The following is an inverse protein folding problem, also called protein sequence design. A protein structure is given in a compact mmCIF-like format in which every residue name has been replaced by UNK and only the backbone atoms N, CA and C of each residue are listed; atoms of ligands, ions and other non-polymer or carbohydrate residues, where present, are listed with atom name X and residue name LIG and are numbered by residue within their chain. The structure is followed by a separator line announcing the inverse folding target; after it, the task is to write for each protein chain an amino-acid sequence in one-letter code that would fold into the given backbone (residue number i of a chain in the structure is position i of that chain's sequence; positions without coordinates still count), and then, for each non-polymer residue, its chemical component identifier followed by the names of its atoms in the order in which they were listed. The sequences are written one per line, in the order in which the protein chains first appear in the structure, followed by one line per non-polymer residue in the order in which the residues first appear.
data_IF_515751193606
#
_entry.id   IF_515751193606
#
_cell.length_a   1.000
_cell.length_b   1.000
_cell.length_c   1.000
_cell.angle_alpha   90.00
_cell.angle_beta   90.00
_cell.angle_gamma   90.00
#
_symmetry.space_group_name_H-M   'P 1'
#
loop_
_entity.id
_entity.type
_entity.pdbx_description
1 polymer ?
#
# COMPACT_ATOMS: atom_id res chain seq x y z
N UNK A 1 11.45 -0.75 12.42
CA UNK A 1 11.55 0.38 10.87
C UNK A 1 12.19 -0.66 10.45
N UNK A 2 12.22 -0.98 8.98
CA UNK A 2 12.08 0.71 8.16
C UNK A 2 11.05 0.45 6.74
N UNK A 3 9.72 0.53 7.44
CA UNK A 3 8.85 1.00 6.77
C UNK A 3 8.87 2.44 6.46
N UNK A 4 8.63 3.24 5.15
CA UNK A 4 8.92 4.14 4.74
C UNK A 4 7.92 5.07 4.41
N UNK A 5 7.72 5.89 4.03
CA UNK A 5 6.88 6.74 3.03
C UNK A 5 7.35 6.16 1.63
N UNK A 6 6.11 6.05 0.79
CA UNK A 6 6.41 5.85 -0.87
C UNK A 6 6.12 6.89 -1.49
N UNK A 7 6.22 8.06 -1.24
CA UNK A 7 6.46 9.23 -1.98
C UNK A 7 7.78 9.83 -1.93
N UNK A 8 8.43 9.42 -0.81
CA UNK A 8 9.62 9.74 -1.09
C UNK A 8 10.94 8.80 -1.42
N UNK A 9 10.34 8.07 -1.43
CA UNK A 9 10.65 6.04 -1.83
C UNK A 9 10.59 6.25 -3.14
N UNK A 10 9.77 6.48 -3.93
CA UNK A 10 9.15 6.81 -5.34
C UNK A 10 10.10 8.16 -6.29
N UNK A 11 9.88 9.34 -5.20
CA UNK A 11 10.29 10.49 -5.62
C UNK A 11 12.30 10.84 -6.11
N UNK A 12 12.51 9.98 -4.95
CA UNK A 12 14.32 9.01 -4.84
C UNK A 12 14.40 9.03 -6.22
N UNK A 13 13.47 7.79 -6.28
CA UNK A 13 13.96 6.27 -7.66
C UNK A 13 13.94 7.71 -8.89
N UNK A 14 12.69 8.67 -8.49
CA UNK A 14 12.26 8.86 -9.95
C UNK A 14 13.96 10.04 -10.39
N UNK A 15 13.94 10.60 -9.16
CA UNK A 15 15.37 11.72 -9.13
C UNK A 15 16.77 11.21 -9.96
N UNK A 16 16.72 10.21 -9.00
CA UNK A 16 17.91 9.22 -9.69
C UNK A 16 18.10 7.95 -10.73
N UNK A 17 17.21 8.24 -11.45
CA UNK A 17 17.05 7.45 -12.75
C UNK A 17 16.57 6.13 -12.56
N UNK A 18 15.97 5.73 -11.49
CA UNK A 18 16.00 3.93 -11.40
C UNK A 18 14.48 3.50 -11.36
N UNK A 19 14.44 2.05 -11.14
CA UNK A 19 12.88 1.99 -10.74
C UNK A 19 12.71 1.23 -9.39
N UNK A 20 11.68 1.80 -8.89
CA UNK A 20 11.82 -0.09 -7.43
C UNK A 20 10.87 -0.85 -7.52
N UNK A 21 10.99 -2.23 -7.58
CA UNK A 21 10.15 -2.85 -7.94
C UNK A 21 9.05 -3.38 -6.91
N UNK A 22 7.51 -2.91 -7.53
CA UNK A 22 6.76 -3.69 -6.64
C UNK A 22 6.50 -4.98 -6.91
N UNK A 23 6.97 -5.76 -6.56
CA UNK A 23 6.56 -7.38 -6.33
C UNK A 23 5.31 -7.87 -5.73
N UNK A 24 4.35 -8.49 -6.58
CA UNK A 24 3.52 -9.09 -6.13
C UNK A 24 3.60 -10.26 -4.78
N UNK A 25 2.71 -10.10 -4.01
CA UNK A 25 2.69 -11.56 -3.49
C UNK A 25 1.63 -12.18 -3.16
N UNK A 26 1.60 -13.30 -2.97
CA UNK A 26 0.16 -14.53 -2.52
C UNK A 26 0.35 -15.14 -1.56
N UNK A 27 1.51 -15.35 -0.84
CA UNK A 27 1.85 -16.39 0.12
C UNK A 27 3.17 -15.87 1.04
N UNK A 28 3.57 -16.74 2.16
CA UNK A 28 4.93 -16.34 3.07
C UNK A 28 6.41 -16.49 1.89
N UNK A 29 6.27 -17.56 0.96
CA UNK A 29 7.71 -17.68 0.36
C UNK A 29 7.71 -16.78 -0.86
N UNK A 30 6.65 -15.80 -0.86
CA UNK A 30 7.03 -14.45 -1.73
C UNK A 30 6.84 -13.54 -0.68
N UNK A 31 6.63 -13.47 0.50
CA UNK A 31 6.87 -12.48 0.98
C UNK A 31 8.31 -12.10 1.56
N UNK A 32 8.77 -13.80 2.06
CA UNK A 32 10.15 -13.75 2.63
C UNK A 32 11.21 -14.26 1.30
N UNK A 33 10.81 -14.35 0.26
CA UNK A 33 11.89 -13.73 -0.98
C UNK A 33 12.28 -12.67 -1.29
N UNK A 34 11.27 -11.71 -1.77
CA UNK A 34 10.92 -10.04 -1.46
C UNK A 34 12.03 -9.52 -0.95
N UNK A 35 12.15 -9.70 0.95
CA UNK A 35 12.68 -9.05 1.50
C UNK A 35 13.77 -9.93 2.09
N UNK A 36 13.98 -10.93 1.66
CA UNK A 36 16.23 -12.14 1.81
C UNK A 36 16.28 -10.87 0.06
N UNK A 37 15.71 -11.39 -0.85
CA UNK A 37 16.76 -10.47 -1.91
C UNK A 37 16.30 -9.06 -2.10
N UNK A 38 15.80 -8.36 -1.39
CA UNK A 38 15.75 -6.79 -1.49
C UNK A 38 17.21 -6.66 -0.25
N UNK A 39 17.50 -7.55 1.02
CA UNK A 39 18.28 -7.21 1.93
C UNK A 39 19.75 -7.63 1.54
N UNK A 40 19.98 -8.56 0.48
CA UNK A 40 20.79 -9.38 -0.14
C UNK A 40 21.61 -7.81 -1.07
N UNK A 41 20.33 -7.63 -1.80
CA UNK A 41 21.07 -6.49 -2.94
C UNK A 41 20.74 -4.99 -2.40
N UNK A 42 20.63 -4.96 -1.01
CA UNK A 42 20.45 -3.81 -0.56
C UNK A 42 20.01 -2.50 -1.30
N UNK A 43 18.48 -3.06 -1.54
CA UNK A 43 17.56 -2.61 -2.44
C UNK A 43 16.72 -2.03 -1.32
N UNK A 44 15.84 -0.66 -1.90
CA UNK A 44 14.44 -0.43 -1.23
C UNK A 44 13.08 -1.48 -2.49
N UNK A 45 12.22 -2.02 -1.67
CA UNK A 45 11.32 -3.00 -2.37
C UNK A 45 9.70 -2.09 -1.93
N UNK A 46 8.76 -2.68 -2.84
CA UNK A 46 7.45 -2.25 -2.58
C UNK A 46 6.83 -3.74 -2.43
N UNK A 47 6.06 -4.08 -1.36
CA UNK A 47 5.25 -5.00 -1.11
C UNK A 47 4.06 -5.15 -1.97
N UNK A 48 3.69 -5.78 -2.88
CA UNK A 48 2.73 -5.23 -3.93
C UNK A 48 1.65 -6.16 -3.16
N UNK A 49 -0.07 -5.95 -3.12
CA UNK A 49 -0.77 -6.74 -2.83
C UNK A 49 -1.93 -6.59 -3.56
N UNK A 50 -2.21 -7.06 -4.53
CA UNK A 50 -3.64 -7.27 -5.72
C UNK A 50 -4.90 -7.44 -5.60
N UNK A 51 -5.87 -6.44 -5.22
CA UNK A 51 -7.02 -7.00 -4.96
C UNK A 51 -7.69 -8.20 -5.46
N UNK A 52 -7.79 -8.38 -6.82
CA UNK A 52 -8.03 -9.37 -7.55
C UNK A 52 -7.55 -10.65 -7.22
N UNK A 53 -6.05 -10.55 -6.67
CA UNK A 53 -5.25 -11.99 -6.20
C UNK A 53 -6.60 -12.05 -4.88
N UNK A 54 -7.00 -11.91 -4.15
CA UNK A 54 -7.51 -12.20 -2.74
C UNK A 54 -9.31 -12.12 -2.92
N UNK A 55 -9.31 -12.30 -4.47
CA UNK A 55 -10.87 -12.97 -4.61
C UNK A 55 -11.36 -13.85 -3.37
N UNK A 56 -10.21 -14.88 -3.74
CA UNK A 56 -10.51 -16.28 -2.76
C UNK A 56 -9.65 -16.18 -1.45
N UNK A 57 -8.88 -15.62 -1.41
CA UNK A 57 -8.32 -15.81 0.46
C UNK A 57 -8.51 -13.97 0.94
N UNK A 58 -8.96 -14.07 2.25
CA UNK A 58 -8.88 -13.04 2.80
C UNK A 58 -7.64 -12.29 2.97
N UNK A 59 -7.58 -11.45 2.71
CA UNK A 59 -6.32 -10.50 2.38
C UNK A 59 -5.82 -10.13 3.97
N UNK A 60 -6.86 -9.58 4.84
CA UNK A 60 -6.43 -9.49 6.07
C UNK A 60 -5.57 -10.37 7.15
N UNK A 61 -5.31 -11.76 6.76
CA UNK A 61 -4.72 -12.81 7.22
C UNK A 61 -3.55 -13.10 6.72
N UNK A 62 -2.91 -12.21 5.93
CA UNK A 62 -1.35 -11.81 5.12
C UNK A 62 -0.83 -10.83 5.35
N UNK A 63 -1.75 -9.73 5.55
CA UNK A 63 -1.33 -7.80 5.93
C UNK A 63 -0.28 -8.06 7.42
N UNK A 64 -0.62 -8.89 8.57
CA UNK A 64 0.19 -8.81 10.42
C UNK A 64 1.33 -9.32 9.17
N UNK A 65 1.58 -10.40 8.39
CA UNK A 65 2.80 -10.86 8.07
C UNK A 65 3.80 -9.76 7.14
N UNK A 66 3.14 -9.72 6.41
CA UNK A 66 3.07 -8.24 5.39
C UNK A 66 4.28 -7.47 6.35
N UNK A 67 2.92 -6.53 7.21
CA UNK A 67 4.01 -5.22 7.96
C UNK A 67 5.07 -5.79 9.01
N UNK A 68 4.78 -7.07 9.54
CA UNK A 68 5.82 -7.45 10.48
C UNK A 68 6.98 -7.31 9.52
N UNK A 69 7.03 -7.62 8.36
CA UNK A 69 8.48 -8.13 7.64
C UNK A 69 9.12 -6.48 7.26
N UNK A 70 7.82 -5.77 6.71
CA UNK A 70 8.20 -4.61 6.59
C UNK A 70 8.73 -3.66 7.06
N UNK A 71 8.22 -3.66 8.77
CA UNK A 71 8.94 -3.19 10.21
C UNK A 71 10.22 -3.87 10.20
N UNK A 72 10.62 -4.54 10.04
CA UNK A 72 11.75 -5.86 10.37
C UNK A 72 12.90 -5.62 9.53
N UNK A 73 12.74 -5.20 7.91
CA UNK A 73 13.55 -5.57 7.12
C UNK A 73 15.12 -4.39 7.37
N UNK A 74 16.08 -4.55 6.91
CA UNK A 74 17.07 -3.75 6.91
C UNK A 74 17.43 -2.70 5.85
N UNK A 75 16.61 -2.60 4.94
CA UNK A 75 16.17 -1.78 4.09
C UNK A 75 14.87 -1.51 3.56
N UNK A 76 15.03 0.18 2.91
CA UNK A 76 13.20 0.69 3.01
C UNK A 76 12.26 0.15 2.12
N UNK A 77 10.92 -0.58 3.08
CA UNK A 77 10.44 -0.96 2.03
C UNK A 77 8.66 -0.06 2.11
N UNK A 78 8.18 -0.53 1.83
CA UNK A 78 6.40 0.56 1.45
C UNK A 78 5.90 -0.71 1.37
N UNK A 79 4.35 -0.61 1.61
CA UNK A 79 3.21 -1.90 1.06
C UNK A 79 2.36 -1.12 0.51
N UNK A 80 2.16 -1.55 -0.73
CA UNK A 80 1.04 -1.04 -1.62
C UNK A 80 0.24 -2.06 -2.02
N UNK A 81 -1.03 -0.93 -1.84
CA UNK A 81 -2.39 -2.31 -2.32
C UNK A 81 -3.11 -1.54 -3.88
N UNK A 82 -2.79 -2.65 -4.04
CA UNK A 82 -3.09 -2.34 -5.99
C UNK A 82 -4.21 -3.14 -6.39
N UNK A 83 -5.00 -2.20 -7.81
CA UNK A 83 -6.11 -2.51 -8.21
C UNK A 83 -7.24 -2.45 -7.32
N UNK A 84 -7.54 -1.18 -6.39
CA UNK A 84 -8.58 -1.39 -5.62
C UNK A 84 -9.87 -0.77 -6.03
N UNK A 85 -10.92 -1.61 -6.15
CA UNK A 85 -11.81 -1.25 -7.05
C UNK A 85 -13.02 -0.18 -6.14
N UNK A 86 -13.05 0.11 -4.80
CA UNK A 86 -14.09 0.68 -4.16
C UNK A 86 -12.66 1.73 -3.03
N UNK A 87 -13.51 2.86 -2.72
CA UNK A 87 -13.49 3.27 -1.44
C UNK A 87 -13.05 2.90 -0.08
N UNK A 88 -14.26 2.08 0.26
CA UNK A 88 -14.24 0.89 0.82
C UNK A 88 -12.76 0.33 1.46
N UNK A 89 -12.82 -0.64 -0.06
CA UNK A 89 -11.71 -1.06 0.14
C UNK A 89 -10.10 -0.47 0.50
N UNK A 90 -9.87 0.66 -0.36
CA UNK A 90 -8.79 1.49 0.20
C UNK A 90 -8.54 1.65 1.53
N UNK A 91 -9.67 2.16 2.20
CA UNK A 91 -9.73 2.73 3.42
C UNK A 91 -9.62 1.18 4.50
N UNK A 92 -9.92 0.01 4.11
CA UNK A 92 -9.45 -1.07 4.83
C UNK A 92 -8.17 -1.84 4.30
N UNK A 93 -7.31 -1.68 3.69
CA UNK A 93 -6.69 -1.76 2.82
C UNK A 93 -5.13 -0.59 3.99
N UNK A 94 -5.76 0.37 3.91
CA UNK A 94 -4.81 1.58 4.94
C UNK A 94 -5.01 1.09 6.70
N UNK A 95 -6.64 0.76 6.86
CA UNK A 95 -6.40 0.27 8.19
C UNK A 95 -5.37 -1.24 8.77
N UNK A 96 -4.84 -1.85 7.65
CA UNK A 96 -4.51 -2.96 7.47
C UNK A 96 -2.68 -2.82 7.61
N UNK A 97 -2.43 -1.53 7.33
CA UNK A 97 -0.86 -0.91 7.53
C UNK A 97 -0.69 -1.34 5.81
N UNK A 98 -1.21 -0.61 4.93
CA UNK A 98 -0.85 -0.25 4.01
C UNK A 98 -0.37 1.11 4.05
N UNK A 99 0.50 1.65 3.14
CA UNK A 99 1.73 3.24 3.37
C UNK A 99 0.89 3.38 1.70
N UNK A 100 1.10 2.77 0.96
CA UNK A 100 0.09 3.12 -0.29
C UNK A 100 -0.73 2.35 -0.91
N UNK A 101 -1.83 3.15 -1.40
CA UNK A 101 -2.89 2.63 -2.73
C UNK A 101 -3.28 2.84 -3.62
N UNK A 102 -4.01 2.07 -4.68
CA UNK A 102 -4.13 2.31 -5.80
C UNK A 102 -5.89 2.05 -6.28
N UNK A 103 -6.11 3.24 -6.50
CA UNK A 103 -7.46 3.22 -6.94
C UNK A 103 -8.01 3.12 -8.32
N UNK A 104 -8.07 2.16 -8.71
CA UNK A 104 -8.30 1.28 -10.55
C UNK A 104 -10.20 1.65 -10.98
N UNK A 105 -10.15 2.75 -11.67
CA UNK A 105 -11.61 3.00 -11.85
C UNK A 105 -11.35 3.55 -13.56
N UNK A 106 -9.80 3.04 -14.22
CA UNK A 106 -9.64 2.88 -15.80
C UNK A 106 -10.75 2.78 -16.18
N UNK A 107 -11.47 2.25 -16.56
CA UNK A 107 -12.33 1.27 -17.40
C UNK A 107 -13.90 2.74 -17.25
N UNK A 108 -13.71 3.48 -16.15
CA UNK A 108 -14.55 4.34 -16.19
C UNK A 108 -14.34 5.86 -17.32
N UNK A 109 -15.58 6.60 -17.82
CA UNK A 109 -15.23 8.19 -18.46
C UNK A 109 -14.21 8.86 -17.15
N UNK A 110 -13.31 9.38 -18.39
CA UNK A 110 -12.29 10.23 -18.18
C UNK A 110 -12.78 11.26 -16.35
N UNK A 111 -14.16 11.85 -16.77
CA UNK A 111 -14.58 12.44 -15.99
C UNK A 111 -14.66 11.92 -14.71
N UNK A 112 -15.58 10.70 -14.66
CA UNK A 112 -15.78 10.13 -13.42
C UNK A 112 -14.50 9.62 -12.53
N UNK A 113 -13.36 9.13 -13.58
CA UNK A 113 -12.32 8.24 -13.24
C UNK A 113 -11.59 9.77 -12.14
N UNK A 114 -11.51 11.23 -12.50
CA UNK A 114 -10.73 11.90 -11.92
C UNK A 114 -11.84 12.33 -10.24
N UNK A 115 -13.07 12.07 -10.77
CA UNK A 115 -13.62 12.70 -9.70
C UNK A 115 -13.82 11.80 -8.67
N UNK A 116 -13.41 10.34 -8.93
CA UNK A 116 -13.18 9.27 -7.43
C UNK A 116 -12.19 9.72 -7.04
N UNK A 117 -11.24 9.66 -8.06
CA UNK A 117 -9.66 9.79 -7.54
C UNK A 117 -9.83 10.47 -6.71
N UNK A 118 -10.24 11.91 -7.23
CA UNK A 118 -9.70 12.85 -6.12
C UNK A 118 -10.23 12.72 -4.85
N UNK A 119 -11.63 12.61 -4.39
CA UNK A 119 -12.40 12.26 -3.38
C UNK A 119 -11.85 10.97 -2.53
N UNK A 120 -11.05 10.01 -3.27
CA UNK A 120 -10.27 9.05 -2.86
C UNK A 120 -9.07 9.82 -1.55
N UNK A 121 -8.10 10.33 -3.05
CA UNK A 121 -6.52 11.10 -2.44
C UNK A 121 -7.06 11.35 -1.80
N UNK A 122 -7.74 12.93 -0.84
CA UNK A 122 -7.78 14.03 -0.41
C UNK A 122 -8.06 12.33 1.14
N UNK A 123 -8.86 11.76 1.26
CA UNK A 123 -8.76 10.56 2.32
C UNK A 123 -7.86 10.05 2.54
N UNK A 124 -6.83 9.63 1.67
CA UNK A 124 -5.74 8.81 1.40
C UNK A 124 -4.88 9.70 2.18
N UNK A 125 -4.43 10.69 1.56
CA UNK A 125 -3.67 12.09 2.26
C UNK A 125 -4.15 12.43 3.84
N UNK A 126 -5.22 11.97 4.20
CA UNK A 126 -5.68 12.74 5.35
C UNK A 126 -5.12 11.64 6.17
N UNK A 127 -5.01 10.33 5.89
CA UNK A 127 -4.61 9.66 6.51
C UNK A 127 -2.65 9.07 6.36
N UNK A 128 -1.71 10.10 5.46
CA UNK A 128 -0.65 10.07 5.50
C UNK A 128 -0.07 9.54 4.38
N UNK A 129 -0.98 8.75 3.91
CA UNK A 129 -0.72 7.39 2.72
C UNK A 129 -0.78 8.39 0.96
N UNK A 130 -0.34 7.40 0.64
CA UNK A 130 0.26 7.66 -0.71
C UNK A 130 -0.65 6.96 -2.05
N UNK A 131 -1.16 7.86 -2.74
CA UNK A 131 -2.08 7.08 -3.71
C UNK A 131 -1.80 7.36 -5.47
N UNK A 132 -1.86 5.89 -6.02
CA UNK A 132 -1.71 5.98 -7.57
C UNK A 132 -2.61 5.89 -8.25
N UNK A 133 -2.73 6.54 -9.07
CA UNK A 133 -4.04 6.70 -9.67
C UNK A 133 -3.64 5.67 -11.08
N UNK A 134 -4.68 5.45 -11.86
CA UNK A 134 -4.05 4.52 -13.08
C UNK A 134 -5.43 5.45 -14.37
N UNK A 135 -4.21 5.29 -15.60
CA UNK A 135 -5.13 6.63 -16.54
C UNK A 135 -4.81 5.40 -17.53
N UNK A 136 -5.40 5.40 -18.69
CA UNK A 136 -5.50 4.47 -20.26
C UNK A 136 -5.52 2.96 -19.49
N UNK A 137 -5.69 1.83 -20.37
CA UNK A 137 -6.30 0.80 -19.66
C UNK A 137 -4.77 -0.15 -20.28
N UNK A 138 -4.34 -1.06 -19.14
CA UNK A 138 -3.80 -2.16 -20.02
C UNK A 138 -4.42 -3.25 -19.98
N UNK A 139 -4.31 -4.00 -21.16
CA UNK A 139 -5.33 -5.63 -21.29
C UNK A 139 -4.65 -6.48 -20.76
N UNK A 140 -5.28 -7.56 -20.43
CA UNK A 140 -5.23 -8.63 -19.80
C UNK A 140 -5.29 -8.60 -18.37
N UNK A 141 -5.38 -9.89 -17.68
CA UNK A 141 -5.49 -10.24 -16.26
C UNK A 141 -4.42 -9.88 -15.73
N UNK A 142 -4.62 -9.81 -14.20
CA UNK A 142 -3.33 -10.12 -13.15
C UNK A 142 -3.15 -11.86 -12.95
N UNK A 143 -2.44 -12.09 -12.98
CA UNK A 143 -1.96 -14.22 -12.88
C UNK A 143 -2.82 -14.67 -13.54
N UNK A 144 -3.32 -15.70 -13.21
CA UNK A 144 -3.22 -17.03 -13.57
C UNK A 144 -4.91 -17.21 -14.73
N UNK A 145 -5.20 -15.89 -14.99
CA UNK A 145 -6.41 -15.45 -16.01
C UNK A 145 -6.08 -14.50 -16.99
N UNK A 146 -4.42 -13.87 -17.14
CA UNK A 146 -4.11 -13.53 -18.23
C UNK A 146 -4.38 -13.60 -19.82
N UNK A 147 -4.83 -15.12 -19.89
CA UNK A 147 -5.95 -15.45 -21.01
C UNK A 147 -6.98 -14.86 -21.34
N UNK A 148 -8.26 -14.43 -20.28
CA UNK A 148 -9.44 -14.51 -21.00
C UNK A 148 -9.91 -12.87 -20.50
N UNK A 149 -9.37 -12.27 -20.28
CA UNK A 149 -9.78 -10.74 -20.22
C UNK A 149 -8.63 -9.84 -21.70
N UNK A 150 -9.57 -10.04 -22.81
CA UNK A 150 -9.14 -9.53 -23.92
C UNK A 150 -9.84 -7.78 -24.42
N UNK A 151 -10.05 -7.10 -23.20
CA UNK A 151 -9.98 -5.60 -23.55
C UNK A 151 -9.11 -5.06 -24.20
N UNK A 152 -9.56 -4.08 -24.91
CA UNK A 152 -8.52 -3.47 -26.36
C UNK A 152 -7.53 -2.34 -25.13
N UNK A 153 -6.45 -2.98 -25.02
CA UNK A 153 -5.37 -1.89 -24.41
C UNK A 153 -5.58 -0.55 -25.02
N UNK A 154 -5.77 1.11 -24.27
CA UNK A 154 -5.93 1.72 -24.31
C UNK A 154 -4.46 2.87 -23.96
N UNK A 155 -4.24 3.40 -24.77
CA UNK A 155 -2.77 4.46 -24.06
C UNK A 155 -3.10 5.43 -23.90
N UNK A 156 -2.36 5.67 -23.07
CA UNK A 156 -2.97 7.50 -22.52
C UNK A 156 -2.16 8.49 -22.91
N UNK A 157 -3.80 9.16 -22.75
CA UNK A 157 -3.32 10.80 -23.48
C UNK A 157 -2.17 11.68 -23.09
N UNK A 158 -1.37 12.17 -23.60
CA UNK A 158 -0.65 13.32 -22.82
C UNK A 158 -1.59 14.53 -22.03
N UNK A 159 -2.52 14.71 -22.99
CA UNK A 159 -3.55 16.24 -22.21
C UNK A 159 -3.91 15.60 -21.59
N UNK A 160 -4.37 14.21 -21.68
CA UNK A 160 -5.27 13.37 -20.16
C UNK A 160 -4.43 13.43 -19.11
N UNK A 161 -3.66 12.93 -19.38
CA UNK A 161 -2.85 12.72 -17.89
C UNK A 161 -2.00 13.81 -17.17
N UNK A 162 -1.62 15.07 -17.73
CA UNK A 162 -1.67 16.44 -17.48
C UNK A 162 -2.67 16.56 -16.28
N UNK A 163 -4.36 16.75 -17.12
CA UNK A 163 -5.25 17.16 -16.80
C UNK A 163 -5.73 16.16 -15.34
N UNK A 164 -5.56 14.64 -15.63
CA UNK A 164 -5.45 13.85 -14.13
C UNK A 164 -4.94 14.25 -13.59
N UNK A 165 -3.33 14.44 -13.58
CA UNK A 165 -2.49 14.56 -12.01
C UNK A 165 -3.12 15.62 -11.50
N UNK A 166 -3.13 17.13 -12.74
CA UNK A 166 -4.04 18.14 -11.12
C UNK A 166 -5.39 17.93 -11.01
N UNK A 167 -5.51 17.57 -11.67
CA UNK A 167 -7.45 17.26 -11.02
C UNK A 167 -7.36 16.17 -9.81
N UNK A 168 -6.85 14.99 -9.93
CA UNK A 168 -6.96 13.76 -8.69
C UNK A 168 -6.43 14.12 -7.72
N UNK A 169 -5.04 14.86 -7.88
CA UNK A 169 -4.20 15.08 -6.33
C UNK A 169 -2.99 13.57 -6.29
N UNK A 170 -3.43 12.88 -7.59
CA UNK A 170 -2.93 11.11 -7.01
C UNK A 170 -1.04 11.49 -7.19
N UNK A 171 -0.24 10.73 -6.61
CA UNK A 171 1.34 10.74 -6.15
C UNK A 171 1.81 10.56 -7.01
N UNK A 172 1.85 9.51 -7.72
CA UNK A 172 2.51 8.16 -8.76
C UNK A 172 1.38 8.49 -9.70
N UNK A 173 1.60 7.98 -11.17
CA UNK A 173 0.45 7.90 -12.46
C UNK A 173 1.05 6.34 -12.93
N UNK A 174 -0.14 5.58 -13.19
CA UNK A 174 -0.03 4.12 -13.93
C UNK A 174 -0.11 4.80 -15.43
N UNK A 175 0.71 4.54 -16.04
CA UNK A 175 0.42 4.52 -18.07
C UNK A 175 0.28 3.45 -18.63
N UNK A 176 -0.50 3.44 -19.46
CA UNK A 176 -0.46 2.40 -20.86
C UNK A 176 0.58 2.83 -22.09
N UNK A 177 1.38 2.31 -22.06
CA UNK A 177 1.74 2.78 -23.25
C UNK A 177 2.49 1.68 -24.55
N UNK A 178 1.62 0.53 -24.18
CA UNK A 178 2.16 -0.88 -24.87
C UNK A 178 2.16 -2.30 -24.39
N UNK A 179 2.45 -2.00 -22.68
CA UNK A 179 2.30 -3.06 -22.23
C UNK A 179 1.26 -3.64 -21.79
N UNK A 180 0.91 -4.92 -20.89
CA UNK A 180 -0.35 -5.92 -20.72
C UNK A 180 -0.07 -6.87 -20.24
N UNK A 181 -1.02 -7.11 -18.62
CA UNK A 181 -0.87 -7.82 -17.29
C UNK A 181 -0.63 -9.09 -18.53
N UNK A 182 0.18 -10.27 -17.92
CA UNK A 182 0.57 -11.68 -18.21
C UNK A 182 2.09 -11.21 -19.12
N UNK A 183 1.94 -12.40 -19.70
CA UNK A 183 3.34 -12.49 -20.72
C UNK A 183 3.43 -11.94 -21.78
N UNK A 184 4.77 -10.77 -21.75
CA UNK A 184 4.79 -10.36 -22.78
C UNK A 184 5.79 -11.23 -24.10
N UNK A 185 5.73 -10.54 -25.41
CA UNK A 185 6.55 -11.14 -26.11
C UNK A 185 7.71 -9.97 -25.99
N UNK A 186 9.05 -10.41 -26.22
CA UNK A 186 10.56 -9.72 -26.83
C UNK A 186 10.17 -8.44 -27.56
N UNK A 187 9.12 -8.75 -28.16
CA UNK A 187 8.88 -7.53 -29.30
C UNK A 187 7.79 -6.41 -29.07
N UNK A 188 7.26 -6.70 -27.68
CA UNK A 188 6.36 -5.51 -27.46
C UNK A 188 6.78 -4.39 -27.83
N UNK A 189 6.11 -3.52 -28.60
CA UNK A 189 6.17 -2.04 -29.22
C UNK A 189 6.05 -0.97 -28.16
N UNK A 190 6.59 -0.30 -27.64
CA UNK A 190 6.61 0.59 -26.29
C UNK A 190 6.37 2.14 -27.26
N UNK A 191 5.23 2.51 -26.79
CA UNK A 191 5.11 4.25 -27.01
C UNK A 191 6.41 5.16 -26.41
N UNK A 192 7.49 4.78 -26.58
CA UNK A 192 8.35 5.40 -25.43
C UNK A 192 8.77 6.96 -25.68
N UNK A 193 8.14 7.57 -27.32
CA UNK A 193 8.08 8.75 -27.71
C UNK A 193 6.40 9.47 -26.45
N UNK A 194 5.36 8.75 -26.53
CA UNK A 194 4.13 9.39 -25.65
C UNK A 194 4.84 9.36 -24.17
N UNK A 195 5.34 8.09 -24.00
CA UNK A 195 5.95 8.13 -22.67
C UNK A 195 6.77 9.50 -21.91
N UNK A 196 7.65 10.01 -22.85
CA UNK A 196 8.29 11.11 -22.57
C UNK A 196 7.79 12.14 -22.87
N UNK A 197 6.71 12.26 -23.41
CA UNK A 197 5.82 13.52 -23.09
C UNK A 197 4.99 13.52 -22.43
N UNK A 198 4.52 12.24 -21.87
CA UNK A 198 3.49 12.17 -20.58
C UNK A 198 4.70 12.77 -19.33
N UNK A 199 6.27 12.09 -19.42
CA UNK A 199 6.75 12.74 -18.21
C UNK A 199 7.26 14.51 -18.19
N UNK A 200 7.56 14.62 -19.46
CA UNK A 200 7.66 16.29 -19.53
C UNK A 200 6.74 17.07 -19.27
N UNK A 201 5.44 16.63 -18.92
CA UNK A 201 3.96 17.39 -18.73
C UNK A 201 3.65 17.41 -17.42
N UNK A 202 3.71 16.37 -16.85
CA UNK A 202 3.35 15.95 -15.55
C UNK A 202 4.76 15.94 -14.21
N UNK A 203 5.71 15.40 -14.47
CA UNK A 203 6.88 15.82 -13.73
C UNK A 203 6.51 15.02 -12.14
N UNK A 204 5.78 13.76 -12.25
CA UNK A 204 5.86 13.08 -11.16
C UNK A 204 6.36 11.79 -11.50
N UNK A 205 6.67 10.37 -10.94
CA UNK A 205 6.62 9.30 -10.99
C UNK A 205 6.05 8.72 -11.82
N UNK A 206 6.39 7.84 -12.70
CA UNK A 206 5.21 6.99 -13.21
C UNK A 206 5.76 5.47 -13.07
N UNK A 207 4.50 5.12 -13.03
CA UNK A 207 4.18 3.88 -13.00
C UNK A 207 4.31 2.58 -13.97
N UNK A 208 4.60 1.25 -14.23
CA UNK A 208 4.74 0.48 -15.12
C UNK A 208 4.13 -0.86 -14.82
N UNK A 209 2.88 -0.95 -15.23
CA UNK A 209 2.38 -1.93 -14.91
C UNK A 209 2.26 -3.11 -16.20
N UNK A 210 2.07 -4.42 -15.91
CA UNK A 210 2.59 -5.69 -17.00
C UNK A 210 4.27 -5.88 -17.83
N UNK A 211 5.15 -5.57 -16.71
CA UNK A 211 6.88 -5.03 -16.89
C UNK A 211 6.92 -6.68 -17.30
N UNK A 212 6.45 -7.68 -17.28
CA UNK A 212 7.28 -8.67 -16.95
C UNK A 212 7.68 -9.08 -18.71
N UNK A 213 9.06 -9.43 -18.69
CA UNK A 213 9.85 -10.29 -20.35
C UNK A 213 10.01 -9.02 -21.34
N UNK A 214 9.75 -7.82 -20.77
CA UNK A 214 10.95 -6.76 -21.42
C UNK A 214 12.33 -7.44 -21.57
N UNK A 215 13.28 -6.40 -22.59
CA UNK A 215 14.73 -6.21 -22.75
C UNK A 215 14.92 -5.21 -21.94
N UNK A 216 16.27 -5.54 -21.44
CA UNK A 216 16.74 -4.89 -20.79
C UNK A 216 17.47 -2.96 -20.92
N UNK A 217 17.69 -2.78 -22.23
CA UNK A 217 17.70 -1.84 -22.97
C UNK A 217 16.18 -1.04 -23.06
N UNK A 218 15.11 -1.86 -23.36
CA UNK A 218 13.88 -1.47 -22.87
C UNK A 218 13.42 -0.74 -21.80
N UNK A 219 14.10 -1.66 -20.48
CA UNK A 219 13.90 -1.27 -19.17
C UNK A 219 14.64 0.09 -19.10
N UNK A 220 15.55 0.24 -19.81
CA UNK A 220 16.61 1.35 -19.31
C UNK A 220 15.66 2.71 -20.30
N UNK A 221 15.06 2.59 -21.09
CA UNK A 221 14.13 3.56 -22.19
C UNK A 221 13.67 4.18 -21.32
N UNK A 222 12.21 2.70 -20.67
CA UNK A 222 11.81 3.22 -19.78
C UNK A 222 11.57 3.77 -18.50
N UNK A 223 13.17 4.32 -17.53
CA UNK A 223 13.30 4.07 -16.78
C UNK A 223 13.72 5.77 -16.88
N UNK A 224 14.62 6.08 -18.08
CA UNK A 224 15.13 7.10 -18.70
C UNK A 224 14.02 8.41 -19.06
N UNK A 225 12.54 7.71 -18.90
CA UNK A 225 11.44 8.41 -19.59
C UNK A 225 10.34 8.58 -18.11
N UNK A 226 10.78 9.05 -17.01
CA UNK A 226 10.04 9.08 -15.98
C UNK A 226 9.76 7.60 -14.81
N UNK A 227 9.42 6.35 -15.49
CA UNK A 227 9.12 5.08 -14.77
C UNK A 227 10.05 4.91 -13.44
N UNK A 228 9.45 5.18 -12.54
CA UNK A 228 9.89 5.35 -10.97
C UNK A 228 9.33 3.53 -10.51
N UNK A 229 8.64 2.91 -10.76
CA UNK A 229 7.85 1.49 -9.98
C UNK A 229 7.57 1.02 -11.38
N UNK A 230 7.85 -0.59 -11.10
CA UNK A 230 7.38 -1.44 -11.78
C UNK A 230 7.44 -2.67 -11.76
N UNK A 231 5.90 -3.01 -11.72
CA UNK A 231 4.78 -4.13 -11.11
C UNK A 231 5.57 -5.34 -12.04
N UNK A 232 5.46 -6.65 -11.07
CA UNK A 232 6.08 -7.94 -11.31
C UNK A 232 5.04 -8.53 -10.33
N UNK A 233 4.36 -9.34 -10.88
CA UNK A 233 3.82 -10.82 -10.25
C UNK A 233 4.16 -11.87 -11.29
N UNK A 234 3.47 -11.79 -12.84
CA UNK A 234 3.50 -12.97 -13.44
C UNK A 234 4.71 -13.78 -13.72
N UNK A 235 6.13 -12.83 -13.78
CA UNK A 235 7.26 -13.92 -14.01
C UNK A 235 7.40 -14.54 -12.73
N UNK A 236 6.99 -14.29 -11.31
CA UNK A 236 7.52 -15.13 -10.05
C UNK A 236 6.42 -15.64 -10.05
N UNK A 237 5.10 -15.89 -10.14
CA UNK A 237 4.13 -16.63 -10.14
C UNK A 237 4.84 -17.71 -11.45
N UNK A 238 4.91 -17.42 -12.30
CA UNK A 238 5.20 -18.55 -13.41
C UNK A 238 6.74 -19.22 -12.98
N UNK A 239 7.49 -18.30 -11.98
CA UNK A 239 8.66 -19.07 -11.70
C UNK A 239 8.63 -19.69 -10.34
N UNK A 240 7.66 -19.87 -9.41
CA UNK A 240 6.77 -20.56 -8.83
C UNK A 240 6.31 -22.13 -9.09
N UNK A 241 5.27 -21.83 -10.06
CA UNK A 241 4.24 -23.00 -11.00
C UNK A 241 5.77 -23.56 -11.46
N UNK A 242 6.81 -23.44 -12.15
CA UNK A 242 7.69 -24.05 -13.15
C UNK A 242 8.47 -24.80 -11.79
N UNK A 243 8.64 -24.37 -10.50
CA UNK A 243 9.27 -25.32 -9.37
C UNK A 243 8.50 -26.27 -9.40
N UNK A 244 7.13 -26.27 -8.92
CA UNK A 244 5.81 -27.33 -8.60
C UNK A 244 5.95 -27.91 -9.07
N UNK A 245 5.68 -27.95 -10.90
CA UNK A 245 5.36 -28.60 -11.96
C UNK A 245 7.12 -29.75 -11.87
N UNK A 246 8.41 -29.33 -11.77
CA UNK A 246 9.55 -29.86 -11.88
C UNK A 246 9.19 -30.76 -10.32
N UNK A 247 8.58 -30.28 -9.28
CA UNK A 247 8.90 -31.17 -7.95
C UNK A 247 7.90 -32.15 -8.16
N UNK A 248 7.11 -31.80 -8.75
CA UNK A 248 5.39 -33.20 -9.33
C UNK A 248 6.01 -34.35 -9.96
N UNK A 249 7.01 -34.01 -11.11
CA UNK A 249 7.29 -35.21 -11.84
C UNK A 249 7.67 -36.37 -11.79
N UNK A 250 7.28 -37.85 -12.03
CA UNK A 250 7.36 -38.50 -12.08
C UNK A 250 6.04 -39.27 -11.05
N UNK A 251 6.37 -40.96 -10.23
CA UNK A 251 5.83 -41.18 -9.42
C UNK A 251 5.71 -41.66 -8.27
N UNK A 252 6.60 -40.71 -7.81
CA UNK A 252 6.79 -40.82 -6.13
C UNK A 252 5.86 -39.83 -5.56
N UNK A 253 4.86 -40.17 -4.75
CA UNK A 253 3.97 -39.56 -4.34
C UNK A 253 4.33 -38.47 -3.12
N UNK A 254 4.70 -36.99 -3.37
CA UNK A 254 5.29 -36.01 -2.20
C UNK A 254 4.25 -35.40 -1.46
N UNK A 255 4.11 -34.85 -0.53
CA UNK A 255 3.98 -34.40 0.46
C UNK A 255 3.88 -32.92 -0.06
N UNK A 256 2.75 -32.35 0.57
CA UNK A 256 2.58 -30.25 0.07
C UNK A 256 4.29 -30.00 0.46
N UNK A 257 4.80 -30.14 1.31
CA UNK A 257 6.07 -28.97 1.93
C UNK A 257 7.16 -29.74 0.58
N UNK A 258 7.26 -30.91 0.33
CA UNK A 258 8.16 -31.08 -0.05
C UNK A 258 7.93 -30.86 -2.20
N UNK A 259 6.60 -30.89 -2.73
CA UNK A 259 6.08 -29.98 -3.84
C UNK A 259 6.52 -28.55 -3.51
N UNK A 260 6.75 -28.30 -2.29
CA UNK A 260 6.85 -26.62 -2.23
C UNK A 260 8.50 -26.09 -1.86
N UNK A 261 9.43 -27.09 -1.83
CA UNK A 261 10.43 -26.97 -1.51
C UNK A 261 11.08 -26.10 -3.11
N UNK A 262 11.94 -25.45 -2.39
CA UNK A 262 12.63 -24.61 -3.54
C UNK A 262 12.12 -23.46 -4.37
N UNK A 263 10.90 -23.24 -4.07
CA UNK A 263 10.09 -21.98 -4.73
C UNK A 263 10.84 -20.88 -4.15
N UNK A 264 11.24 -20.65 -2.64
CA UNK A 264 11.56 -18.97 -2.17
C UNK A 264 12.64 -18.98 -2.55
N UNK A 265 13.89 -19.87 -2.69
CA UNK A 265 15.02 -19.80 -3.69
C UNK A 265 15.16 -19.67 -4.75
N UNK A 266 14.35 -20.15 -5.92
CA UNK A 266 13.94 -19.18 -7.39
C UNK A 266 13.49 -18.28 -7.09
N UNK A 267 12.30 -17.95 -6.30
CA UNK A 267 12.07 -16.18 -6.23
C UNK A 267 12.82 -15.15 -5.99
N UNK A 268 13.67 -16.10 -5.09
CA UNK A 268 15.07 -14.71 -4.55
C UNK A 268 15.84 -14.84 -6.03
N UNK A 269 16.50 -15.90 -6.56
CA UNK A 269 17.43 -15.12 -7.42
C UNK A 269 16.58 -14.87 -8.53
N UNK A 270 15.26 -15.17 -9.15
CA UNK A 270 14.46 -14.11 -9.89
C UNK A 270 14.36 -12.54 -9.66
N UNK A 271 14.10 -11.91 -8.02
CA UNK A 271 13.53 -10.67 -7.73
C UNK A 271 15.05 -9.66 -7.58
N UNK A 272 16.25 -10.71 -7.73
CA UNK A 272 17.66 -10.20 -7.53
C UNK A 272 18.01 -9.29 -8.97
N UNK A 273 17.84 -10.09 -9.83
CA UNK A 273 17.75 -10.16 -11.91
C UNK A 273 16.98 -8.44 -11.30
N UNK A 274 16.07 -8.75 -11.36
CA UNK A 274 15.02 -7.26 -11.69
C UNK A 274 15.71 -6.17 -10.85
N UNK A 275 16.14 -6.24 -9.01
CA UNK A 275 16.47 -4.97 -8.71
C UNK A 275 17.94 -4.50 -9.27
N UNK A 276 18.37 -5.69 -10.06
CA UNK A 276 19.66 -5.37 -10.75
C UNK A 276 19.06 -4.57 -11.96
N UNK A 277 18.96 -5.25 -12.96
CA UNK A 277 17.93 -4.57 -13.92
C UNK A 277 17.24 -2.78 -13.70
N UNK A 278 16.75 -2.93 -12.87
CA UNK A 278 16.05 -1.86 -12.73
C UNK A 278 16.99 -0.62 -12.10
N UNK A 279 17.97 -1.29 -11.80
CA UNK A 279 19.14 -0.20 -11.19
C UNK A 279 18.61 -0.03 -9.61
N UNK A 280 17.44 -0.78 -8.52
CA UNK A 280 17.55 -0.14 -7.41
C UNK A 280 18.70 -0.70 -6.35
N UNK A 281 19.29 -1.80 -7.16
CA UNK A 281 20.42 -2.62 -6.40
C UNK A 281 21.52 -1.82 -5.55
N UNK A 282 21.71 -1.55 -4.41
CA UNK A 282 22.63 -1.02 -3.54
C UNK A 282 22.17 0.81 -3.11
N UNK A 283 20.52 0.79 -3.94
CA UNK A 283 20.02 2.38 -2.62
C UNK A 283 19.31 2.40 -1.94
N UNK A 284 20.01 1.59 -1.12
CA UNK A 284 18.89 1.19 0.30
C UNK A 284 19.20 2.43 1.42
N UNK A 285 20.63 2.67 1.31
CA UNK A 285 21.31 3.30 2.24
C UNK A 285 20.49 5.17 1.51
N UNK A 286 20.84 5.46 0.90
CA UNK A 286 20.44 7.12 0.48
C UNK A 286 18.78 6.93 0.21
N UNK A 287 17.63 6.19 0.41
CA UNK A 287 16.75 6.37 0.11
C UNK A 287 16.43 5.75 1.79
N UNK A 288 16.94 5.56 2.96
CA UNK A 288 16.88 5.60 4.34
C UNK A 288 17.48 6.89 4.88
N UNK A 289 17.96 7.49 4.10
CA UNK A 289 18.47 8.87 4.64
C UNK A 289 17.64 10.15 4.13
N UNK A 290 16.90 9.70 3.05
CA UNK A 290 16.05 10.93 2.49
C UNK A 290 14.41 10.79 3.09
N UNK A 291 14.50 9.45 3.02
CA UNK A 291 12.96 8.92 3.05
C UNK A 291 12.61 9.23 4.53
N UNK A 292 11.25 9.73 4.63
CA UNK A 292 10.51 9.78 6.34
C UNK A 292 10.23 8.30 6.50
N UNK A 293 10.38 8.16 7.27
CA UNK A 293 9.67 7.08 8.27
C UNK A 293 8.60 7.09 8.55
N UNK A 294 7.85 5.78 8.14
CA UNK A 294 6.31 5.49 8.96
C UNK A 294 6.19 4.85 9.76
N UNK A 295 5.31 5.73 10.80
CA UNK A 295 5.81 5.24 12.03
C UNK A 295 3.72 5.34 12.54
N UNK A 296 3.27 4.12 12.89
CA UNK A 296 1.92 4.12 13.61
C UNK A 296 2.03 5.64 14.93
N UNK A 297 1.12 6.07 15.22
CA UNK A 297 0.96 7.15 15.79
C UNK A 297 -0.28 6.59 17.12
N UNK A 298 -0.18 7.18 18.09
CA UNK A 298 -1.12 6.78 19.48
C UNK A 298 -1.63 8.27 20.25
N UNK A 299 -2.52 8.40 20.38
CA UNK A 299 -3.37 9.18 21.11
C UNK A 299 -3.68 8.56 22.19
N UNK A 300 -4.16 9.16 23.73
CA UNK A 300 -4.94 8.86 24.42
C UNK A 300 -5.99 9.90 24.79
N UNK A 301 -7.20 9.50 25.08
CA UNK A 301 -8.66 10.50 25.47
C UNK A 301 -9.26 9.57 26.72
N UNK A 302 -8.98 10.96 27.58
CA UNK A 302 -9.36 10.60 29.00
C UNK A 302 -10.55 11.44 29.10
N UNK A 303 -11.76 10.69 29.37
CA UNK A 303 -12.90 11.66 30.10
C UNK A 303 -13.51 11.31 31.25
N UNK A 304 -13.86 12.73 31.77
CA UNK A 304 -14.17 12.18 33.30
C UNK A 304 -15.51 11.92 33.48
N UNK A 305 -16.33 11.28 34.02
CA UNK A 305 -17.69 11.16 34.03
C UNK A 305 -18.17 10.69 35.70
N UNK A 306 -19.38 11.67 36.00
CA UNK A 306 -19.81 11.24 37.36
C UNK A 306 -20.71 10.10 37.81
N UNK A 307 -19.97 9.39 38.65
CA UNK A 307 -20.87 7.90 38.90
C UNK A 307 -21.61 7.45 39.03
N UNK A 308 -22.66 8.66 39.42
CA UNK A 308 -24.19 8.43 38.51
C UNK A 308 -24.00 7.66 37.41
N UNK A 309 -23.13 7.78 36.29
CA UNK A 309 -23.56 6.48 35.21
C UNK A 309 -22.83 5.65 35.24
N UNK A 310 -22.39 4.98 36.40
CA UNK A 310 -21.43 3.78 36.43
C UNK A 310 -22.09 2.42 35.89
N UNK A 311 -23.92 2.53 35.95
CA UNK A 311 -24.48 1.61 35.30
C UNK A 311 -24.59 1.52 33.83
N UNK A 312 -23.87 2.49 33.07
CA UNK A 312 -24.19 2.93 31.81
C UNK A 312 -22.77 2.89 31.28
N UNK A 313 -21.58 2.67 32.28
CA UNK A 313 -19.97 3.05 31.96
C UNK A 313 -19.69 2.20 30.54
N UNK A 314 -20.13 1.10 30.53
CA UNK A 314 -19.62 -0.50 29.78
C UNK A 314 -20.57 0.09 27.96
N UNK A 315 -21.47 0.82 28.07
CA UNK A 315 -21.79 1.05 27.20
C UNK A 315 -21.84 2.55 26.58
N UNK A 316 -21.36 3.46 26.99
CA UNK A 316 -20.50 4.50 26.71
C UNK A 316 -19.20 4.28 26.61
N UNK A 317 -18.31 3.22 26.96
CA UNK A 317 -17.07 2.52 26.36
C UNK A 317 -17.37 2.14 25.01
N UNK A 318 -18.42 1.59 24.78
CA UNK A 318 -18.61 0.36 23.34
C UNK A 318 -18.77 2.00 22.55
N UNK A 319 -20.10 2.09 22.93
CA UNK A 319 -20.15 3.46 21.47
C UNK A 319 -19.10 4.40 21.62
N UNK A 320 -18.16 4.77 22.40
CA UNK A 320 -17.04 5.51 22.20
C UNK A 320 -16.00 4.77 21.13
N UNK A 321 -15.69 3.73 21.48
CA UNK A 321 -14.60 2.74 21.07
C UNK A 321 -15.58 2.75 19.18
N UNK A 322 -16.66 2.60 19.17
CA UNK A 322 -17.55 2.22 17.60
C UNK A 322 -16.94 3.31 17.06
N UNK A 323 -17.78 4.62 17.19
CA UNK A 323 -17.37 5.91 16.88
C UNK A 323 -16.13 6.23 16.43
N UNK A 324 -15.14 5.86 17.49
CA UNK A 324 -12.98 6.73 16.79
C UNK A 324 -13.04 5.18 15.75
N UNK A 325 -13.88 3.90 16.51
CA UNK A 325 -13.32 2.79 15.05
C UNK A 325 -13.60 3.25 13.76
N UNK A 326 -14.22 4.20 13.49
CA UNK A 326 -15.37 4.25 12.16
C UNK A 326 -14.47 5.91 11.75
N UNK A 327 -13.26 6.55 12.39
CA UNK A 327 -12.42 7.44 11.74
C UNK A 327 -11.45 7.09 10.99
N UNK A 328 -11.56 7.34 9.24
CA UNK A 328 -10.28 7.18 8.66
C UNK A 328 -9.04 7.37 9.12
N UNK A 329 -8.45 5.82 8.83
CA UNK A 329 -7.08 6.31 9.60
C UNK A 329 -6.94 5.65 10.77
N UNK A 330 -8.14 5.34 11.70
CA UNK A 330 -7.75 4.79 12.74
C UNK A 330 -8.07 3.14 13.03
N UNK A 331 -6.89 2.78 13.63
CA UNK A 331 -6.17 1.05 13.23
C UNK A 331 -7.26 0.74 14.41
N UNK A 332 -6.51 0.96 15.15
CA UNK A 332 -7.48 0.23 16.70
C UNK A 332 -7.64 1.09 18.05
N UNK A 333 -8.90 1.16 18.67
CA UNK A 333 -9.23 1.56 19.78
C UNK A 333 -9.15 0.68 20.84
N UNK A 334 -8.02 0.96 22.07
CA UNK A 334 -8.55 0.17 22.86
C UNK A 334 -8.70 0.95 23.95
N UNK A 335 -9.85 0.40 24.50
CA UNK A 335 -10.58 1.06 26.06
C UNK A 335 -10.20 0.50 27.42
N UNK A 336 -10.22 1.83 28.28
CA UNK A 336 -10.47 0.88 29.67
C UNK A 336 -10.92 2.07 30.41
N UNK A 337 -11.14 1.84 31.88
CA UNK A 337 -11.60 2.89 32.87
C UNK A 337 -11.22 2.67 34.02
N UNK A 338 -11.19 3.83 35.25
CA UNK A 338 -10.66 3.83 36.31
C UNK A 338 -11.54 4.81 37.19
N UNK A 339 -11.12 4.30 38.25
CA UNK A 339 -11.42 5.24 39.39
C UNK A 339 -10.53 5.72 40.39
N UNK A 340 -10.33 6.59 40.58
CA UNK A 340 -9.35 7.94 41.31
C UNK A 340 -10.46 8.77 42.25
N UNK A 341 -11.03 8.99 42.18
CA UNK A 341 -12.29 9.50 43.24
C UNK A 341 -13.39 9.22 43.17
N UNK A 342 -14.08 9.07 44.56
CA UNK A 342 -14.76 8.15 45.04
C UNK A 342 -16.25 8.70 44.46
N UNK A 343 -16.49 10.10 43.23
CA UNK A 343 -17.44 10.50 42.89
C UNK A 343 -17.14 10.97 41.27
N UNK A 344 -15.98 10.22 40.94
CA UNK A 344 -15.77 10.33 39.35
C UNK A 344 -14.91 9.01 39.01
N UNK A 345 -15.53 8.62 38.22
CA UNK A 345 -14.89 7.68 36.59
C UNK A 345 -13.71 8.04 35.62
N UNK A 346 -13.17 8.02 35.33
CA UNK A 346 -12.02 8.12 34.16
C UNK A 346 -12.41 7.17 33.20
N UNK A 347 -12.62 7.70 31.92
CA UNK A 347 -12.68 6.58 30.60
C UNK A 347 -11.77 6.80 29.45
N UNK A 348 -10.79 6.25 29.59
CA UNK A 348 -10.05 6.07 28.77
C UNK A 348 -10.23 5.40 27.74
N UNK A 349 -9.39 6.17 26.63
CA UNK A 349 -9.80 5.33 25.04
C UNK A 349 -7.78 5.40 24.78
N UNK A 350 -6.99 4.46 23.83
CA UNK A 350 -5.77 4.53 23.42
C UNK A 350 -6.59 4.40 22.32
N UNK A 351 -6.19 5.58 20.89
CA UNK A 351 -6.72 5.50 19.83
C UNK A 351 -5.30 4.94 19.20
N UNK A 352 -5.03 4.43 18.41
CA UNK A 352 -3.64 3.91 17.63
C UNK A 352 -4.53 4.28 15.99
N UNK A 353 -3.45 5.32 15.40
CA UNK A 353 -3.62 5.48 13.97
C UNK A 353 -2.54 5.15 13.04
N UNK A 354 -2.55 4.79 11.84
CA UNK A 354 -1.96 4.53 10.75
C UNK A 354 -0.97 5.40 10.41
N UNK A 355 -0.37 6.66 10.64
CA UNK A 355 -0.06 7.51 10.54
C UNK A 355 -0.25 9.02 11.46
N UNK A 356 0.76 9.67 11.91
CA UNK A 356 0.44 10.59 12.57
C UNK A 356 -0.12 12.15 12.10
N UNK A 357 -0.49 12.09 10.97
CA UNK A 357 -1.18 12.92 9.91
C UNK A 357 -2.69 12.67 10.17
N UNK A 358 -3.23 11.75 10.40
CA UNK A 358 -4.68 11.19 10.93
C UNK A 358 -5.03 12.18 12.05
N UNK A 359 -4.09 12.29 12.48
CA UNK A 359 -4.74 13.43 14.27
C UNK A 359 -4.54 14.70 13.66
N UNK A 360 -3.99 14.98 12.74
CA UNK A 360 -4.10 16.55 12.54
C UNK A 360 -5.34 17.04 11.66
N UNK A 361 -5.66 16.01 10.85
CA UNK A 361 -6.56 16.05 10.28
C UNK A 361 -8.09 15.52 10.71
N UNK A 362 -7.82 14.65 11.66
CA UNK A 362 -9.45 14.43 12.25
C UNK A 362 -9.54 14.48 13.70
N UNK A 363 -8.41 15.19 14.49
CA UNK A 363 -8.79 16.01 15.88
C UNK A 363 -9.54 16.34 15.56
N UNK A 364 -10.44 17.70 15.45
CA UNK A 364 -11.85 17.69 15.30
C UNK A 364 -12.66 17.02 15.10
N UNK A 365 -12.58 16.02 14.01
CA UNK A 365 -13.86 15.30 14.02
C UNK A 365 -14.01 13.98 15.45
N UNK A 366 -12.80 13.44 16.12
CA UNK A 366 -12.64 12.85 16.93
C UNK A 366 -13.33 14.07 18.61
N UNK A 367 -12.68 14.86 18.45
CA UNK A 367 -13.45 15.94 19.81
C UNK A 367 -14.88 15.37 19.50
N UNK A 368 -15.62 16.35 18.03
CA UNK A 368 -16.78 16.37 17.71
C UNK A 368 -17.58 15.13 18.37
N UNK A 369 -16.95 13.96 17.71
CA UNK A 369 -17.75 12.78 17.71
C UNK A 369 -17.68 11.94 19.63
N UNK A 370 -16.80 12.20 20.28
CA UNK A 370 -16.72 12.11 21.49
C UNK A 370 -17.65 12.90 22.34
N UNK A 371 -17.46 14.75 21.63
CA UNK A 371 -18.26 15.59 22.34
C UNK A 371 -20.44 15.03 22.32
N UNK A 372 -20.41 14.62 21.34
CA UNK A 372 -21.89 14.21 20.54
C UNK A 372 -22.52 13.41 21.47
N UNK A 373 -21.50 11.99 21.64
CA UNK A 373 -21.69 10.98 22.46
C UNK A 373 -22.31 11.05 23.81
N UNK A 374 -21.67 12.60 24.65
CA UNK A 374 -22.46 12.91 25.67
C UNK A 374 -22.36 13.95 26.45
N UNK A 375 -23.21 14.53 25.43
CA UNK A 375 -23.98 16.00 25.33
C UNK A 375 -25.16 15.56 26.32
N UNK A 376 -25.53 14.41 26.70
CA UNK A 376 -26.70 14.14 27.88
C UNK A 376 -25.98 14.23 29.00
N UNK A 377 -24.84 14.47 29.54
CA UNK A 377 -24.25 14.23 30.92
C UNK A 377 -23.98 15.58 31.16
N UNK A 378 -24.43 15.99 32.25
CA UNK A 378 -24.15 17.51 32.89
C UNK A 378 -22.69 17.36 33.33
N UNK A 379 -22.44 18.47 32.30
CA UNK A 379 -20.77 18.96 32.27
C UNK A 379 -19.39 18.15 32.47
N UNK A 380 -19.27 17.31 31.07
CA UNK A 380 -18.50 16.94 31.11
C UNK A 380 -16.31 17.14 30.97
N UNK A 381 -15.62 16.93 31.30
CA UNK A 381 -14.29 17.15 31.08
C UNK A 381 -13.43 16.01 30.62
N UNK A 382 -13.52 16.86 29.40
CA UNK A 382 -12.11 16.17 28.71
C UNK A 382 -11.01 16.32 28.27
N UNK A 383 -10.28 15.86 28.51
CA UNK A 383 -8.86 15.74 28.44
C UNK A 383 -7.84 14.84 27.63
N UNK A 384 -7.02 15.30 26.35
CA UNK A 384 -6.46 14.50 25.68
C UNK A 384 -5.03 14.78 25.88
N UNK A 385 -4.39 13.73 25.93
CA UNK A 385 -2.67 13.58 26.28
C UNK A 385 -2.15 13.03 24.63
N UNK A 386 -1.21 13.35 23.55
CA UNK A 386 -0.66 13.15 23.18
C UNK A 386 0.24 12.33 23.55
N UNK A 387 0.75 11.71 22.55
CA UNK A 387 2.10 10.25 22.91
C UNK A 387 2.54 10.04 21.70
N UNK A 388 3.63 10.48 21.15
CA UNK A 388 4.28 10.27 20.13
C UNK A 388 4.57 8.37 20.00
N UNK A 389 4.84 8.39 21.01
CA UNK A 389 5.09 6.63 21.28
C UNK A 389 4.53 5.86 22.76
N UNK A 390 3.57 5.61 22.87
CA UNK A 390 3.55 4.86 24.31
C UNK A 390 4.34 3.34 24.19
N UNK A 391 4.51 3.04 23.11
CA UNK A 391 5.36 1.79 22.41
C UNK A 391 6.93 2.14 23.41
N UNK A 392 7.74 2.59 23.91
CA UNK A 392 8.79 2.95 24.45
C UNK A 392 8.21 2.54 25.86
N UNK A 393 7.10 2.96 26.92
CA UNK A 393 6.84 2.92 27.98
C UNK A 393 6.38 1.53 28.43
N UNK A 394 5.99 0.82 27.74
CA UNK A 394 5.85 -0.98 28.08
C UNK A 394 6.72 -1.62 27.48
#
# INVERSE_FOLDING_TARGET
MPLVDMRDMLKHAYQNNYAIGGFGLVSLDFLEAIIIAAESCRSPAILNLSEPLFDRHDFKLIMPAVERAAQQAKVPVAIHFDHAQTPESISQAISLGCNSVMLDVSAETFTVNIAQTSRVAETVHACGAAIEGALGFVGGAEGENAVNHLGEACFTPVAEAKAYVNRSGVDFLSVSIGTRHGRQHHHTKLDLKRLKHINQEIGIPLVLHGGSGLAEDQYHKLILNGVAKINCYTELSDTAAAVIRCNVQGHAKKGYIEVLQGIKDKLIERIKIFMHLWGSSGRAAEVLMQCRTWQLAEQIVIFQVEKCHLLQINTLIEHGQEQLSSVPGVRQVFSGWSINDPNQIHICWRVQFVHHDVINHCSQVINDRIFSLLSNSANPKLSIAFSPSISRML
#
